data_IF_628372584349
#
_entry.id   IF_628372584349
#
_cell.length_a   1.000
_cell.length_b   1.000
_cell.length_c   1.000
_cell.angle_alpha   90.00
_cell.angle_beta   90.00
_cell.angle_gamma   90.00
#
_symmetry.space_group_name_H-M   'P 1'
#
loop_
_entity.id
_entity.type
_entity.pdbx_description
1 polymer ?
#
# COMPACT_ATOMS: atom_id res chain seq x y z
N UNK A 1 -43.22 97.02 -58.62
CA UNK A 1 -43.63 95.15 -58.52
C UNK A 1 -45.16 95.51 -58.68
N UNK A 2 -46.03 94.45 -59.58
CA UNK A 2 -46.79 94.25 -59.25
C UNK A 2 -47.85 93.88 -58.08
N UNK A 3 -48.75 94.53 -57.23
CA UNK A 3 -49.22 94.18 -55.66
C UNK A 3 -49.67 92.92 -55.93
N UNK A 4 -49.98 91.66 -56.91
CA UNK A 4 -50.23 90.51 -57.11
C UNK A 4 -48.78 89.89 -56.35
N UNK A 5 -47.94 90.07 -56.85
CA UNK A 5 -46.27 89.67 -56.54
C UNK A 5 -45.49 89.99 -54.90
N UNK A 6 -46.45 91.35 -54.35
CA UNK A 6 -46.14 91.33 -52.96
C UNK A 6 -47.07 90.24 -51.97
N UNK A 7 -48.45 90.30 -52.77
CA UNK A 7 -49.24 89.65 -51.91
C UNK A 7 -48.67 87.95 -51.78
N UNK A 8 -48.39 87.64 -52.86
CA UNK A 8 -48.04 86.28 -53.15
C UNK A 8 -46.02 86.32 -52.19
N UNK A 9 -45.64 86.71 -51.91
CA UNK A 9 -44.57 87.06 -51.42
C UNK A 9 -44.75 86.86 -49.53
N UNK A 10 -45.74 87.85 -49.61
CA UNK A 10 -46.19 87.54 -47.99
C UNK A 10 -46.62 86.44 -47.62
N UNK A 11 -47.54 85.78 -48.57
CA UNK A 11 -48.28 84.34 -48.57
C UNK A 11 -47.41 83.64 -48.30
N UNK A 12 -46.42 83.58 -48.76
CA UNK A 12 -44.82 82.23 -48.95
C UNK A 12 -44.48 82.62 -48.00
N UNK A 13 -43.82 84.08 -47.16
CA UNK A 13 -43.36 83.88 -46.20
C UNK A 13 -44.08 83.85 -44.87
N UNK A 14 -45.08 83.82 -45.06
CA UNK A 14 -46.09 83.84 -43.45
C UNK A 14 -46.38 81.80 -43.70
N UNK A 15 -46.41 81.21 -44.77
CA UNK A 15 -46.23 79.78 -45.04
C UNK A 15 -44.72 79.12 -44.48
N UNK A 16 -43.92 80.50 -44.96
CA UNK A 16 -42.54 79.55 -44.47
C UNK A 16 -42.34 79.48 -43.37
N UNK A 17 -43.07 80.90 -42.38
CA UNK A 17 -42.63 80.81 -41.48
C UNK A 17 -43.81 79.95 -40.35
N UNK A 18 -44.73 79.24 -40.86
CA UNK A 18 -45.40 78.66 -40.27
C UNK A 18 -44.69 76.99 -40.01
N UNK A 19 -44.43 77.09 -40.99
CA UNK A 19 -43.79 75.88 -41.66
C UNK A 19 -42.42 75.46 -40.57
N UNK A 20 -41.43 76.38 -40.43
CA UNK A 20 -40.46 76.80 -39.85
C UNK A 20 -40.81 76.45 -38.24
N UNK A 21 -42.21 76.97 -37.65
CA UNK A 21 -42.76 76.67 -36.40
C UNK A 21 -42.97 75.26 -36.28
N UNK A 22 -43.34 74.85 -36.92
CA UNK A 22 -43.99 73.32 -37.10
C UNK A 22 -42.76 72.71 -37.32
N UNK A 23 -41.78 72.78 -37.68
CA UNK A 23 -40.71 71.70 -37.56
C UNK A 23 -40.08 72.12 -36.55
N UNK A 24 -39.59 73.38 -35.74
CA UNK A 24 -39.47 73.41 -35.02
C UNK A 24 -39.91 72.42 -33.62
N UNK A 25 -40.85 72.61 -32.87
CA UNK A 25 -41.87 71.90 -32.23
C UNK A 25 -41.57 70.54 -32.38
N UNK A 26 -41.84 70.08 -33.95
CA UNK A 26 -41.60 68.53 -34.06
C UNK A 26 -40.26 68.19 -33.73
N UNK A 27 -39.17 68.91 -34.13
CA UNK A 27 -37.84 68.79 -33.13
C UNK A 27 -37.64 68.43 -31.62
N UNK A 28 -38.35 69.78 -31.41
CA UNK A 28 -38.83 69.95 -29.78
C UNK A 28 -38.93 68.91 -29.13
N UNK A 29 -40.29 68.37 -29.79
CA UNK A 29 -41.00 67.08 -28.89
C UNK A 29 -39.89 65.56 -28.96
N UNK A 30 -39.28 65.58 -30.59
CA UNK A 30 -38.73 64.33 -31.02
C UNK A 30 -37.73 64.40 -30.00
N UNK A 31 -36.91 65.43 -29.39
CA UNK A 31 -35.87 65.60 -29.10
C UNK A 31 -36.08 65.55 -26.94
N UNK A 32 -37.31 65.84 -26.82
CA UNK A 32 -38.14 65.50 -25.54
C UNK A 32 -38.75 64.16 -25.26
N UNK A 33 -38.72 63.73 -25.96
CA UNK A 33 -39.15 61.96 -26.34
C UNK A 33 -37.70 61.26 -26.46
N UNK A 34 -36.87 61.61 -26.98
CA UNK A 34 -35.14 60.79 -26.67
C UNK A 34 -34.74 61.02 -25.65
N UNK A 35 -34.82 61.97 -24.48
CA UNK A 35 -34.62 62.59 -23.67
C UNK A 35 -35.13 61.52 -22.78
N UNK A 36 -36.70 61.78 -22.41
CA UNK A 36 -37.17 60.79 -21.60
C UNK A 36 -37.00 59.49 -21.79
N UNK A 37 -36.63 58.54 -23.13
CA UNK A 37 -36.48 57.70 -23.46
C UNK A 37 -35.03 57.70 -22.90
N UNK A 38 -33.72 57.66 -23.04
CA UNK A 38 -32.58 57.78 -22.74
C UNK A 38 -32.51 58.06 -20.75
N UNK A 39 -32.98 58.71 -20.29
CA UNK A 39 -33.42 59.39 -19.30
C UNK A 39 -33.78 57.26 -18.37
N UNK A 40 -34.69 56.79 -18.80
CA UNK A 40 -35.88 55.57 -18.66
C UNK A 40 -34.50 54.66 -19.04
N UNK A 41 -33.85 54.01 -19.55
CA UNK A 41 -32.80 53.46 -20.39
C UNK A 41 -31.87 53.34 -18.80
N UNK A 42 -30.89 54.75 -18.78
CA UNK A 42 -30.16 55.11 -17.46
C UNK A 42 -30.78 54.18 -16.21
N UNK A 43 -31.75 54.68 -16.07
CA UNK A 43 -32.71 54.62 -14.55
C UNK A 43 -32.59 52.69 -14.40
N UNK A 44 -32.62 52.21 -15.49
CA UNK A 44 -32.80 50.89 -15.63
C UNK A 44 -31.35 49.77 -15.03
N UNK A 45 -30.54 50.58 -16.27
CA UNK A 45 -29.06 50.20 -16.50
C UNK A 45 -28.10 50.28 -14.50
N UNK A 46 -28.95 51.47 -13.90
CA UNK A 46 -28.53 51.87 -12.51
C UNK A 46 -29.40 50.73 -11.80
N UNK A 47 -30.27 50.34 -11.73
CA UNK A 47 -30.93 49.10 -10.96
C UNK A 47 -30.18 48.07 -11.14
N UNK A 48 -30.14 47.26 -12.44
CA UNK A 48 -29.32 46.13 -13.26
C UNK A 48 -27.59 46.03 -12.34
N UNK A 49 -27.32 47.76 -12.40
CA UNK A 49 -25.88 47.66 -11.59
C UNK A 49 -25.53 47.25 -10.28
N UNK A 50 -26.73 47.94 -9.55
CA UNK A 50 -26.81 47.61 -8.19
C UNK A 50 -26.93 46.32 -8.01
N UNK A 51 -27.79 45.69 -8.34
CA UNK A 51 -28.01 44.11 -8.47
C UNK A 51 -27.01 43.53 -8.94
N UNK A 52 -26.33 44.03 -9.73
CA UNK A 52 -24.86 43.39 -10.38
C UNK A 52 -24.17 43.45 -9.19
N UNK A 53 -23.94 44.91 -8.46
CA UNK A 53 -22.69 44.74 -7.23
C UNK A 53 -23.38 43.87 -6.27
N UNK A 54 -24.42 43.86 -5.66
CA UNK A 54 -24.85 43.25 -4.53
C UNK A 54 -24.61 41.47 -5.07
N UNK A 55 -24.44 40.93 -6.22
CA UNK A 55 -24.11 39.23 -6.27
C UNK A 55 -22.93 39.41 -6.64
N UNK A 56 -21.74 40.32 -7.10
CA UNK A 56 -20.22 40.16 -6.90
C UNK A 56 -20.22 39.96 -5.55
N UNK A 57 -20.72 41.31 -4.31
CA UNK A 57 -20.43 40.90 -3.06
C UNK A 57 -20.78 39.83 -2.03
N UNK A 58 -21.97 39.18 -2.26
CA UNK A 58 -22.29 37.25 -2.23
C UNK A 58 -21.75 36.41 -2.93
N UNK A 59 -21.48 36.69 -4.07
CA UNK A 59 -20.29 36.09 -4.73
C UNK A 59 -18.74 36.06 -4.09
N UNK A 60 -18.25 37.29 -3.93
CA UNK A 60 -16.70 37.42 -3.18
C UNK A 60 -17.12 36.63 -1.55
N UNK A 61 -18.05 36.63 -1.30
CA UNK A 61 -18.30 36.36 0.37
C UNK A 61 -18.36 34.36 0.44
N UNK A 62 -19.47 34.34 -0.57
CA UNK A 62 -18.74 32.87 -0.75
C UNK A 62 -17.21 32.56 -1.24
N UNK A 63 -16.49 32.95 -2.34
CA UNK A 63 -15.72 32.70 -2.22
C UNK A 63 -14.14 32.75 -1.61
N UNK A 64 -14.45 33.94 -0.64
CA UNK A 64 -13.62 34.09 0.66
C UNK A 64 -14.02 32.60 1.49
N UNK A 65 -15.51 32.11 1.84
CA UNK A 65 -15.56 30.97 2.64
C UNK A 65 -14.76 29.66 1.99
N UNK A 66 -15.04 29.37 1.17
CA UNK A 66 -14.70 28.27 0.36
C UNK A 66 -13.14 28.09 0.16
N UNK A 67 -12.11 29.46 -0.28
CA UNK A 67 -11.22 29.42 0.23
C UNK A 67 -10.00 28.88 1.64
N UNK A 68 -11.49 29.52 2.55
CA UNK A 68 -10.92 29.22 3.91
C UNK A 68 -11.14 27.24 4.43
N UNK A 69 -12.38 27.12 3.98
CA UNK A 69 -12.24 25.82 3.82
C UNK A 69 -11.33 24.68 2.98
N UNK A 70 -11.18 25.43 1.95
CA UNK A 70 -10.34 24.56 1.20
C UNK A 70 -8.55 24.48 1.52
N UNK A 71 -8.13 25.83 2.31
CA UNK A 71 -6.84 25.53 3.01
C UNK A 71 -7.41 24.93 4.77
N UNK A 72 -8.11 25.01 5.20
CA UNK A 72 -8.59 23.54 6.10
C UNK A 72 -8.42 22.14 5.82
N UNK A 73 -8.87 22.06 4.44
CA UNK A 73 -9.37 20.70 4.36
C UNK A 73 -7.35 20.17 3.71
N UNK A 74 -7.11 21.43 2.69
CA UNK A 74 -5.69 21.12 2.59
C UNK A 74 -4.91 20.66 3.59
N UNK A 75 -4.61 21.31 4.93
CA UNK A 75 -3.94 21.04 5.67
C UNK A 75 -4.55 19.91 6.47
N UNK A 76 -5.59 19.30 6.84
CA UNK A 76 -5.99 18.56 7.50
C UNK A 76 -5.46 16.87 6.35
N UNK A 77 -5.85 16.94 5.16
CA UNK A 77 -5.57 15.91 4.11
C UNK A 77 -3.67 16.04 4.60
N UNK A 78 -2.62 16.81 5.12
CA UNK A 78 -1.49 16.58 5.00
C UNK A 78 -1.01 15.88 6.78
N UNK A 79 -1.84 16.44 7.58
CA UNK A 79 -1.80 15.69 8.91
C UNK A 79 -2.33 13.94 8.61
N UNK A 80 -3.41 13.68 8.02
CA UNK A 80 -3.87 12.33 7.66
C UNK A 80 -2.62 11.92 7.34
N UNK A 81 -2.17 12.16 5.86
CA UNK A 81 -1.40 11.50 5.15
C UNK A 81 -0.03 11.01 6.09
N UNK A 82 0.52 12.08 7.19
CA UNK A 82 1.81 12.34 7.91
C UNK A 82 1.50 10.79 8.97
N UNK A 83 -0.32 10.59 9.41
CA UNK A 83 -0.58 9.80 10.31
C UNK A 83 -0.16 8.65 10.00
N UNK A 84 -1.23 8.53 8.52
CA UNK A 84 -0.79 7.56 7.79
C UNK A 84 0.35 6.52 8.04
N UNK A 85 1.37 7.46 7.33
CA UNK A 85 2.51 7.04 7.12
C UNK A 85 3.19 6.72 8.26
N UNK A 86 3.26 7.17 9.07
CA UNK A 86 3.69 6.87 10.68
C UNK A 86 3.33 5.86 10.91
N UNK A 87 1.42 5.65 11.21
CA UNK A 87 1.07 3.87 11.46
C UNK A 87 1.57 2.78 10.55
N UNK A 88 1.45 2.87 9.21
CA UNK A 88 2.31 2.22 8.10
C UNK A 88 3.95 1.80 8.63
N UNK A 89 4.52 2.87 9.45
CA UNK A 89 5.88 2.28 9.75
C UNK A 89 5.90 1.94 10.93
N UNK A 90 4.56 1.82 12.29
CA UNK A 90 4.56 1.13 13.40
C UNK A 90 4.34 -0.28 12.88
N UNK A 91 3.28 -0.17 12.13
CA UNK A 91 2.70 -1.38 11.85
C UNK A 91 3.63 -2.28 11.64
N UNK A 92 4.59 -1.81 10.70
CA UNK A 92 5.96 -2.81 9.95
C UNK A 92 6.62 -3.22 11.22
N UNK A 93 7.13 -2.28 11.74
CA UNK A 93 8.23 -2.37 12.68
C UNK A 93 7.52 -3.90 13.44
N UNK A 94 6.11 -3.59 14.28
CA UNK A 94 5.47 -4.32 15.28
C UNK A 94 5.66 -5.80 14.61
N UNK A 95 5.36 -5.48 13.65
CA UNK A 95 5.38 -7.13 12.91
C UNK A 95 6.30 -7.86 12.67
N UNK A 96 7.87 -6.95 12.06
CA UNK A 96 9.00 -7.69 12.50
C UNK A 96 9.77 -8.05 13.60
N UNK A 97 9.16 -7.24 14.97
CA UNK A 97 9.41 -7.66 16.17
C UNK A 97 8.70 -8.96 16.70
N UNK A 98 7.53 -8.74 16.13
CA UNK A 98 6.69 -9.89 16.45
C UNK A 98 7.03 -11.36 16.01
N UNK A 99 7.55 -11.27 14.51
CA UNK A 99 8.39 -12.33 13.96
C UNK A 99 9.31 -12.82 14.59
N UNK A 100 10.50 -11.76 14.91
CA UNK A 100 11.39 -12.30 15.86
C UNK A 100 11.27 -12.93 17.11
N UNK A 101 10.31 -12.22 17.63
CA UNK A 101 9.81 -13.39 18.96
C UNK A 101 9.31 -14.10 18.89
N UNK A 102 8.50 -14.76 17.84
CA UNK A 102 7.94 -16.01 17.50
C UNK A 102 9.21 -16.95 17.14
N UNK A 103 10.25 -16.20 16.16
CA UNK A 103 11.09 -17.16 16.12
C UNK A 103 12.46 -17.70 17.09
N UNK A 104 12.22 -16.26 17.93
CA UNK A 104 13.15 -16.37 19.31
C UNK A 104 12.73 -17.68 19.88
N UNK A 105 11.56 -17.82 20.10
CA UNK A 105 10.58 -19.24 21.18
C UNK A 105 11.02 -20.35 20.61
N UNK A 106 11.72 -20.93 19.73
CA UNK A 106 11.91 -21.77 18.18
C UNK A 106 13.41 -21.83 18.58
N UNK A 107 14.31 -21.18 19.56
CA UNK A 107 15.44 -20.83 18.87
C UNK A 107 16.22 -22.38 19.75
N UNK A 108 15.75 -23.29 20.42
CA UNK A 108 16.00 -24.32 20.78
C UNK A 108 15.24 -25.56 20.17
N UNK A 109 14.60 -25.31 19.31
CA UNK A 109 13.60 -26.24 18.83
C UNK A 109 13.97 -27.06 17.07
N UNK A 110 13.71 -28.03 16.99
CA UNK A 110 14.13 -28.64 15.55
C UNK A 110 13.03 -29.50 15.41
N UNK A 111 12.64 -29.52 14.27
CA UNK A 111 11.64 -29.78 13.30
C UNK A 111 12.45 -31.48 12.66
N UNK A 112 11.81 -33.07 13.09
CA UNK A 112 12.06 -33.75 11.94
C UNK A 112 10.98 -34.37 11.43
N UNK A 113 11.07 -34.61 10.32
CA UNK A 113 10.24 -34.81 9.37
C UNK A 113 10.65 -36.54 8.69
N UNK A 114 10.08 -36.97 7.94
CA UNK A 114 9.93 -38.42 7.35
C UNK A 114 9.72 -39.20 7.95
N UNK A 115 9.30 -39.69 9.36
CA UNK A 115 9.33 -40.64 10.38
C UNK A 115 8.17 -40.72 10.53
N UNK A 116 7.18 -42.11 9.70
CA UNK A 116 6.02 -42.31 10.12
C UNK A 116 5.66 -42.90 11.42
N UNK A 117 4.07 -42.26 11.83
CA UNK A 117 3.66 -42.72 13.35
C UNK A 117 3.43 -43.89 12.75
N UNK A 118 4.05 -45.01 14.45
CA UNK A 118 3.56 -45.96 15.04
C UNK A 118 2.60 -46.22 16.13
N UNK A 119 2.04 -47.59 16.11
CA UNK A 119 1.14 -47.40 17.37
C UNK A 119 2.50 -47.62 18.47
N UNK A 120 1.84 -47.24 19.37
CA UNK A 120 3.12 -47.12 20.71
C UNK A 120 4.06 -46.70 20.74
N UNK A 121 4.73 -45.40 19.51
CA UNK A 121 5.93 -45.34 19.80
C UNK A 121 6.43 -44.53 20.49
N UNK A 122 7.66 -45.05 21.04
CA UNK A 122 8.71 -44.37 21.88
C UNK A 122 9.64 -42.90 21.41
N UNK A 123 8.78 -41.80 21.38
CA UNK A 123 9.91 -40.62 20.64
C UNK A 123 11.55 -40.87 21.11
N UNK A 124 11.47 -41.16 22.87
CA UNK A 124 13.02 -41.03 23.31
C UNK A 124 13.69 -41.69 22.93
N UNK A 125 13.42 -43.03 22.10
CA UNK A 125 14.23 -43.96 21.70
C UNK A 125 14.85 -43.70 20.34
N UNK A 126 13.63 -42.99 19.53
CA UNK A 126 13.91 -42.55 18.12
C UNK A 126 14.79 -41.34 18.39
N UNK A 127 14.99 -40.54 19.12
CA UNK A 127 15.77 -39.31 19.29
C UNK A 127 17.32 -40.27 19.79
N UNK A 128 17.33 -41.38 20.29
CA UNK A 128 18.10 -41.55 20.97
C UNK A 128 19.01 -42.27 19.68
N UNK A 129 18.58 -43.59 18.94
CA UNK A 129 19.09 -43.62 17.72
C UNK A 129 19.41 -42.86 16.68
N UNK A 130 18.46 -41.82 16.51
CA UNK A 130 19.17 -40.67 15.52
C UNK A 130 20.46 -39.99 16.15
N UNK A 131 20.47 -39.41 17.30
CA UNK A 131 21.98 -39.03 18.12
C UNK A 131 22.82 -40.03 17.83
N UNK A 132 22.65 -41.22 18.12
CA UNK A 132 23.78 -41.96 17.50
C UNK A 132 24.16 -42.41 16.44
N UNK A 133 23.28 -42.18 15.57
CA UNK A 133 23.48 -42.15 13.96
C UNK A 133 24.15 -40.95 13.74
N UNK A 134 23.85 -39.89 14.03
CA UNK A 134 24.48 -38.54 14.04
C UNK A 134 25.57 -38.42 14.56
N UNK A 135 25.69 -39.53 15.41
CA UNK A 135 27.26 -39.06 16.50
C UNK A 135 27.47 -37.48 17.51
N UNK A 136 25.86 -37.47 17.60
CA UNK A 136 25.56 -36.58 18.65
C UNK A 136 24.72 -37.12 19.50
N UNK A 137 25.00 -38.40 20.69
CA UNK A 137 23.92 -38.87 21.52
C UNK A 137 23.19 -38.18 22.29
N UNK A 138 22.17 -38.67 22.29
CA UNK A 138 20.97 -37.44 23.18
C UNK A 138 20.56 -38.19 24.16
N UNK A 139 21.18 -37.71 25.83
CA UNK A 139 20.34 -38.38 26.58
C UNK A 139 19.16 -37.21 27.02
N UNK A 140 18.31 -37.99 28.05
CA UNK A 140 17.33 -37.29 27.80
C UNK A 140 17.20 -35.90 29.00
N UNK A 141 18.29 -35.95 29.55
CA UNK A 141 18.60 -34.35 30.01
C UNK A 141 19.20 -33.39 28.93
N UNK A 142 19.57 -33.64 27.67
CA UNK A 142 19.24 -33.22 26.93
C UNK A 142 18.02 -32.09 26.31
N UNK A 143 16.80 -33.22 26.39
CA UNK A 143 15.71 -32.80 25.88
C UNK A 143 14.49 -32.39 26.69
N UNK A 144 13.62 -31.04 26.75
CA UNK A 144 13.09 -30.71 27.16
C UNK A 144 11.70 -30.78 27.22
N UNK A 145 11.17 -31.42 25.81
CA UNK A 145 9.93 -31.65 25.37
C UNK A 145 10.06 -32.31 23.73
N UNK A 146 9.26 -33.30 23.90
CA UNK A 146 9.66 -33.65 22.61
C UNK A 146 8.07 -34.07 21.96
N UNK A 147 7.41 -34.15 21.06
CA UNK A 147 5.98 -34.40 20.85
C UNK A 147 5.62 -34.23 18.97
N UNK A 148 4.92 -35.27 18.69
CA UNK A 148 4.33 -35.18 17.13
C UNK A 148 3.31 -33.81 16.77
N UNK A 149 3.69 -33.01 15.69
CA UNK A 149 3.17 -32.10 15.22
C UNK A 149 1.90 -32.65 14.00
N UNK A 150 0.77 -32.31 13.97
CA UNK A 150 0.06 -32.64 12.69
C UNK A 150 0.92 -31.58 11.50
N UNK A 151 0.48 -32.28 10.44
CA UNK A 151 1.20 -31.49 8.99
C UNK A 151 -0.75 -31.45 8.23
N UNK A 152 -0.36 -30.68 7.33
CA UNK A 152 -1.70 -30.15 6.42
C UNK A 152 -1.73 -31.48 6.21
N UNK A 153 -0.80 -32.49 5.38
CA UNK A 153 -1.45 -33.86 5.25
C UNK A 153 -1.82 -34.48 6.24
N UNK A 154 -2.56 -35.10 6.59
CA UNK A 154 -3.19 -35.79 7.80
C UNK A 154 -2.80 -37.29 7.88
N UNK A 155 -2.21 -37.61 6.90
CA UNK A 155 -1.34 -38.93 6.55
C UNK A 155 0.35 -38.88 7.60
N UNK A 156 0.79 -37.50 7.32
CA UNK A 156 2.08 -36.83 7.39
C UNK A 156 2.14 -36.17 9.62
N UNK A 157 2.64 -36.97 10.27
CA UNK A 157 3.16 -36.10 11.27
C UNK A 157 4.83 -35.53 11.35
N UNK A 158 5.03 -34.63 11.86
CA UNK A 158 6.33 -34.14 12.40
C UNK A 158 6.88 -34.14 13.68
N UNK A 159 7.93 -34.64 14.22
CA UNK A 159 8.43 -34.71 15.42
C UNK A 159 8.99 -33.66 15.53
N UNK A 160 8.78 -32.63 16.94
CA UNK A 160 9.12 -31.44 17.65
C UNK A 160 9.71 -31.54 18.56
N UNK A 161 10.92 -31.59 18.61
CA UNK A 161 12.16 -31.64 19.91
C UNK A 161 12.58 -30.11 20.42
N UNK A 162 12.00 -30.20 21.34
CA UNK A 162 12.85 -29.00 22.33
C UNK A 162 13.92 -29.46 22.94
N UNK A 163 15.19 -28.60 22.79
CA UNK A 163 16.33 -28.68 23.71
C UNK A 163 16.37 -27.71 24.80
N UNK A 164 17.07 -28.41 25.81
CA UNK A 164 17.71 -27.75 26.89
C UNK A 164 18.68 -26.35 26.78
N UNK A 165 19.32 -26.98 26.24
CA UNK A 165 20.54 -25.78 25.61
C UNK A 165 20.68 -25.50 23.99
N UNK A 166 20.67 -24.51 23.55
CA UNK A 166 20.72 -24.11 22.36
C UNK A 166 21.91 -24.87 21.85
N UNK A 167 23.26 -24.70 22.33
CA UNK A 167 24.20 -25.42 22.06
C UNK A 167 24.04 -26.85 21.46
N UNK A 168 23.42 -27.77 22.32
CA UNK A 168 23.66 -28.88 22.30
C UNK A 168 22.66 -29.12 20.87
N UNK A 169 21.60 -28.54 20.55
CA UNK A 169 20.88 -27.94 19.34
C UNK A 169 21.29 -27.82 18.15
N UNK A 170 22.76 -27.28 18.52
CA UNK A 170 22.73 -26.50 17.14
C UNK A 170 24.15 -27.60 16.65
N UNK A 171 24.72 -28.50 17.33
CA UNK A 171 25.76 -29.16 17.50
C UNK A 171 24.97 -30.55 16.80
N UNK A 172 23.83 -31.06 17.16
CA UNK A 172 22.51 -31.85 16.86
C UNK A 172 22.46 -31.73 15.66
N UNK A 173 22.18 -30.26 15.30
CA UNK A 173 21.54 -30.33 13.72
C UNK A 173 22.89 -29.88 12.53
N UNK A 174 24.02 -29.54 12.84
CA UNK A 174 25.02 -29.32 12.69
C UNK A 174 25.35 -30.59 11.68
N UNK A 175 26.06 -31.84 12.70
CA UNK A 175 26.25 -32.98 12.20
C UNK A 175 25.01 -34.00 11.28
N UNK A 176 23.68 -33.07 11.75
CA UNK A 176 22.63 -34.12 11.05
C UNK A 176 22.53 -33.67 9.57
N UNK A 177 22.64 -32.33 9.70
CA UNK A 177 22.83 -31.86 8.04
C UNK A 177 23.95 -32.17 7.23
N UNK A 178 24.99 -32.95 7.49
CA UNK A 178 25.95 -33.30 6.53
C UNK A 178 25.92 -34.69 6.59
N UNK A 179 24.64 -35.73 7.21
CA UNK A 179 24.38 -36.92 6.82
C UNK A 179 23.14 -37.10 6.08
N UNK A 180 22.67 -38.31 5.17
CA UNK A 180 21.95 -38.90 4.56
C UNK A 180 21.03 -39.73 5.58
N UNK A 181 19.94 -39.23 6.35
CA UNK A 181 19.65 -40.22 7.06
C UNK A 181 17.78 -40.89 6.85
N UNK A 182 17.90 -42.02 7.14
CA UNK A 182 16.67 -42.18 6.29
C UNK A 182 15.91 -43.65 7.34
N UNK A 183 14.61 -44.15 7.15
CA UNK A 183 14.10 -44.71 8.36
C UNK A 183 14.54 -45.87 8.38
N UNK A 184 15.44 -47.03 7.71
CA UNK A 184 15.91 -48.02 7.98
C UNK A 184 16.91 -48.10 9.82
N UNK A 185 17.78 -46.69 9.29
CA UNK A 185 18.00 -46.77 10.74
C UNK A 185 17.42 -46.80 12.23
N UNK A 186 15.91 -46.37 12.39
CA UNK A 186 15.19 -46.81 13.15
C UNK A 186 14.35 -48.48 13.34
N UNK A 187 15.10 -49.19 12.34
CA UNK A 187 14.20 -50.10 11.92
C UNK A 187 12.96 -50.18 11.03
N UNK A 188 12.88 -49.24 10.58
CA UNK A 188 11.50 -49.21 9.60
C UNK A 188 11.86 -49.73 8.55
N UNK A 189 10.44 -50.77 7.75
CA UNK A 189 10.39 -51.16 6.41
C UNK A 189 10.46 -50.26 5.20
N UNK A 190 10.03 -48.73 5.95
CA UNK A 190 9.91 -47.76 4.81
C UNK A 190 11.48 -47.66 4.76
N UNK A 191 12.53 -47.25 3.80
CA UNK A 191 12.91 -46.34 3.48
C UNK A 191 13.50 -44.71 3.10
N UNK A 192 12.20 -44.44 3.17
CA UNK A 192 11.90 -42.56 3.41
C UNK A 192 13.14 -41.59 3.67
N UNK A 193 13.33 -40.64 3.49
CA UNK A 193 14.20 -39.87 3.91
C UNK A 193 13.95 -39.19 5.22
N UNK A 194 14.87 -39.48 6.08
CA UNK A 194 14.60 -38.43 7.47
C UNK A 194 15.33 -37.19 7.28
N UNK A 195 14.35 -35.38 7.73
CA UNK A 195 14.89 -34.50 7.51
C UNK A 195 14.91 -33.82 8.94
N UNK A 196 15.96 -33.50 9.29
CA UNK A 196 16.40 -32.78 10.57
C UNK A 196 16.51 -31.56 10.28
N UNK A 197 15.76 -30.36 10.56
CA UNK A 197 15.41 -28.97 10.43
C UNK A 197 15.62 -27.94 11.64
N UNK A 198 16.01 -26.72 11.22
CA UNK A 198 15.20 -25.30 12.28
C UNK A 198 13.89 -25.46 12.35
N UNK A 199 13.72 -25.38 13.09
CA UNK A 199 11.87 -25.49 13.80
C UNK A 199 11.36 -23.67 13.29
N UNK A 200 11.02 -23.18 12.32
CA UNK A 200 10.69 -21.88 11.86
C UNK A 200 9.33 -21.56 12.01
N UNK A 201 9.00 -20.71 12.52
CA UNK A 201 7.53 -19.59 13.01
C UNK A 201 7.08 -19.92 11.12
N UNK A 202 5.33 -20.02 11.43
CA UNK A 202 4.72 -20.00 10.49
C UNK A 202 4.63 -19.40 9.17
N UNK A 203 5.47 -18.15 9.23
CA UNK A 203 5.60 -16.84 8.58
C UNK A 203 7.09 -17.23 7.67
N UNK A 204 7.60 -17.71 8.43
CA UNK A 204 9.27 -18.08 8.35
C UNK A 204 9.32 -19.45 7.15
N UNK A 205 8.58 -20.59 7.47
CA UNK A 205 8.49 -21.19 6.92
C UNK A 205 7.59 -20.89 5.35
N UNK A 206 6.78 -20.23 5.35
CA UNK A 206 6.11 -19.73 4.28
C UNK A 206 7.21 -18.74 2.92
N UNK A 207 7.74 -18.03 4.08
CA UNK A 207 8.95 -17.17 3.17
C UNK A 207 9.59 -18.12 2.77
N UNK A 208 10.04 -19.06 3.19
CA UNK A 208 11.26 -20.07 3.14
C UNK A 208 10.50 -20.93 1.74
N UNK A 209 9.69 -21.31 1.85
CA UNK A 209 8.68 -21.56 0.65
C UNK A 209 9.10 -20.79 -0.75
N UNK A 210 8.54 -19.75 -0.29
CA UNK A 210 8.63 -18.72 -1.49
C UNK A 210 9.82 -18.18 -1.93
N UNK A 211 10.91 -18.47 -1.27
CA UNK A 211 12.37 -18.27 -1.71
C UNK A 211 13.10 -19.73 -2.23
N UNK A 212 12.03 -20.82 -2.08
CA UNK A 212 12.37 -22.07 -2.96
C UNK A 212 12.00 -22.00 -4.31
N UNK A 213 10.61 -21.65 -4.31
CA UNK A 213 10.06 -21.31 -5.23
C UNK A 213 10.76 -20.17 -6.54
N UNK A 214 11.13 -18.95 -6.03
CA UNK A 214 12.12 -18.04 -7.05
C UNK A 214 13.66 -18.95 -7.19
N UNK A 215 14.14 -19.67 -6.19
CA UNK A 215 15.32 -19.90 -6.66
C UNK A 215 15.22 -20.99 -7.92
N UNK A 216 14.35 -21.85 -7.86
CA UNK A 216 13.95 -22.65 -9.12
C UNK A 216 13.72 -21.88 -10.35
N UNK A 217 12.71 -20.72 -9.92
CA UNK A 217 12.31 -19.96 -11.32
C UNK A 217 13.44 -19.45 -12.00
N UNK A 218 14.60 -18.74 -10.99
CA UNK A 218 15.53 -17.86 -11.41
C UNK A 218 16.71 -18.62 -11.57
N UNK A 219 16.93 -19.69 -11.20
CA UNK A 219 18.07 -20.89 -11.40
C UNK A 219 19.08 -20.17 -10.48
N UNK A 220 18.59 -19.86 -9.27
CA UNK A 220 19.91 -19.76 -8.20
C UNK A 220 19.64 -20.74 -7.58
N UNK A 221 21.20 -21.17 -7.06
CA UNK A 221 22.11 -22.00 -6.86
C UNK A 221 21.19 -22.69 -5.16
N UNK A 222 21.11 -21.03 -4.47
CA UNK A 222 21.38 -21.72 -2.83
C UNK A 222 20.36 -20.72 -2.03
N UNK A 223 19.32 -21.77 -1.42
CA UNK A 223 18.41 -21.49 -0.13
C UNK A 223 18.98 -22.04 0.63
N UNK A 224 19.04 -21.16 2.27
CA UNK A 224 18.96 -22.62 3.42
C UNK A 224 18.87 -21.35 4.68
N UNK A 225 18.49 -21.81 5.44
CA UNK A 225 18.41 -21.91 6.90
C UNK A 225 19.64 -21.56 8.10
N UNK A 226 20.02 -20.34 8.38
CA UNK A 226 21.22 -20.51 9.58
C UNK A 226 20.25 -19.97 10.73
N UNK A 227 19.98 -20.19 11.84
CA UNK A 227 19.85 -19.54 13.19
C UNK A 227 18.59 -18.81 12.38
N UNK A 228 17.41 -19.69 12.29
CA UNK A 228 15.90 -18.75 11.89
C UNK A 228 15.80 -18.05 10.90
N UNK A 229 16.93 -17.72 10.36
CA UNK A 229 16.93 -16.52 9.01
C UNK A 229 17.47 -17.28 7.92
N UNK A 230 16.63 -16.96 6.71
CA UNK A 230 16.37 -17.26 5.23
C UNK A 230 17.62 -16.69 4.69
N UNK A 231 18.64 -17.61 3.75
CA UNK A 231 19.32 -16.49 3.39
C UNK A 231 19.61 -17.58 1.80
N UNK A 232 20.03 -16.74 0.53
CA UNK A 232 20.32 -17.24 -0.47
C UNK A 232 21.12 -16.96 -1.16
N UNK A 233 22.07 -17.39 -2.28
CA UNK A 233 23.19 -17.65 -3.00
C UNK A 233 22.64 -17.56 -4.67
N UNK A 234 23.44 -16.74 -5.32
CA UNK A 234 22.66 -17.28 -7.05
C UNK A 234 23.80 -18.12 -7.40
N UNK A 235 25.15 -17.94 -7.20
CA UNK A 235 26.12 -18.66 -7.46
C UNK A 235 27.06 -18.73 -6.33
N UNK A 236 28.23 -19.79 -5.85
CA UNK A 236 29.36 -20.40 -5.27
C UNK A 236 30.38 -19.13 -4.90
N UNK A 237 30.40 -18.04 -6.20
CA UNK A 237 31.13 -17.18 -5.79
C UNK A 237 30.11 -15.24 -5.76
N UNK A 238 29.01 -15.52 -5.65
CA UNK A 238 28.21 -14.07 -5.58
C UNK A 238 28.02 -14.02 -4.10
N UNK A 239 27.69 -12.89 -3.66
CA UNK A 239 27.18 -12.25 -2.23
C UNK A 239 26.20 -13.17 -1.95
N UNK A 240 26.07 -13.59 -0.36
CA UNK A 240 24.89 -13.85 -0.16
C UNK A 240 24.35 -12.82 0.95
N UNK A 241 22.74 -12.96 0.12
CA UNK A 241 21.56 -12.21 0.50
C UNK A 241 20.62 -13.01 1.85
N UNK A 242 20.34 -11.95 2.65
CA UNK A 242 19.39 -12.60 3.91
C UNK A 242 17.94 -12.10 3.16
N UNK A 243 16.81 -13.02 3.70
CA UNK A 243 15.35 -13.07 3.25
C UNK A 243 14.79 -12.79 4.85
N UNK A 244 14.25 -11.66 5.15
CA UNK A 244 13.58 -11.33 6.32
C UNK A 244 11.80 -11.12 5.88
N UNK A 245 11.96 -10.95 4.47
CA UNK A 245 10.32 -10.53 4.32
C UNK A 245 10.35 -10.78 3.06
N UNK A 246 8.89 -10.36 2.92
CA UNK A 246 8.62 -10.75 1.67
C UNK A 246 9.04 -9.70 0.35
N UNK A 247 9.23 -8.46 0.50
CA UNK A 247 9.96 -7.86 -0.25
C UNK A 247 11.31 -8.53 -0.60
N UNK A 248 11.55 -9.02 0.39
CA UNK A 248 13.56 -9.13 -0.35
C UNK A 248 13.53 -9.96 -0.51
N UNK A 249 12.48 -10.87 -1.01
CA UNK A 249 12.40 -11.72 -2.73
C UNK A 249 12.61 -11.20 -3.68
N UNK A 250 12.38 -9.86 -4.14
CA UNK A 250 13.22 -9.11 -5.37
C UNK A 250 14.24 -8.98 -5.07
N UNK A 251 15.38 -9.43 -4.03
CA UNK A 251 16.82 -10.14 -4.48
C UNK A 251 16.88 -10.66 -5.19
N UNK A 252 15.93 -11.90 -5.10
CA UNK A 252 16.29 -13.20 -5.98
C UNK A 252 16.22 -12.74 -7.53
N UNK A 253 14.73 -11.70 -8.23
CA UNK A 253 14.03 -11.36 -8.78
C UNK A 253 13.83 -9.56 -8.58
N UNK A 254 14.71 -8.58 -9.56
CA UNK A 254 14.00 -7.28 -9.09
C UNK A 254 13.13 -7.87 -10.52
N UNK A 255 12.45 -7.02 -10.19
CA UNK A 255 10.84 -6.90 -10.94
C UNK A 255 11.30 -5.56 -12.30
N UNK A 256 11.46 -6.28 -13.89
CA UNK A 256 11.55 -5.40 -14.46
C UNK A 256 10.82 -4.37 -14.75
N UNK A 257 10.75 -3.15 -14.02
CA UNK A 257 9.99 -1.98 -14.37
C UNK A 257 9.95 -1.66 -15.42
N UNK A 258 9.07 -2.38 -16.14
CA UNK A 258 8.96 -1.71 -18.26
C UNK A 258 7.98 -0.34 -17.78
#
# INVERSE_FOLDING_TARGET
MSKEVVRLILELKDELKAGMALLKDSLEQNFDLDERSLRTEIDEIKKSMDLMSKCLDDANGRLKSTTRENKALKKENEELRSRVHALETDLTTSQDELLKSEQYTRNKNVEIKGIPQEPAENLSDILKKLGEAVGEALSSGDVDVCHRVRTKDDTKTNIIVQFQSREKRDQFLEKARKMRLKNDLLGSECDDPIYINEHLCPAMKRLLGMAGARKREHAWKFVWVKNGVIFARRTEKSQIIRINRESDLEKICPVHTT
#
